data_IF_564780337661
#
_entry.id   IF_564780337661
#
_cell.length_a   1.000
_cell.length_b   1.000
_cell.length_c   1.000
_cell.angle_alpha   90.00
_cell.angle_beta   90.00
_cell.angle_gamma   90.00
#
_symmetry.space_group_name_H-M   'P 1'
#
loop_
_entity.id
_entity.type
_entity.pdbx_description
1 polymer ?
#
# COMPACT_ATOMS: atom_id res chain seq x y z
N UNK A 1 -5.59 -5.39 4.44
CA UNK A 1 -4.91 -6.60 4.78
C UNK A 1 -4.33 -7.09 6.09
N UNK A 2 -4.03 -8.24 6.74
CA UNK A 2 -3.46 -8.30 8.16
C UNK A 2 -2.28 -8.56 8.36
N UNK A 3 -1.38 -8.15 7.38
CA UNK A 3 -0.07 -8.02 6.97
C UNK A 3 1.19 -7.08 8.11
N UNK A 4 1.97 -7.21 8.10
CA UNK A 4 2.64 -5.95 9.25
C UNK A 4 2.37 -4.70 8.81
N UNK A 5 2.61 -4.36 7.62
CA UNK A 5 2.68 -3.10 7.42
C UNK A 5 1.16 -2.25 7.80
N UNK A 6 0.32 -3.34 7.40
CA UNK A 6 -1.09 -2.45 7.56
C UNK A 6 -1.29 -2.45 8.97
N UNK A 7 -0.79 -3.45 9.90
CA UNK A 7 -1.08 -3.41 11.45
C UNK A 7 -0.04 -2.53 11.77
N UNK A 8 0.78 -1.77 11.60
CA UNK A 8 1.87 -1.06 11.82
C UNK A 8 0.87 0.53 11.69
N UNK A 9 0.38 0.82 10.64
CA UNK A 9 -0.22 1.84 10.01
C UNK A 9 -1.82 2.27 10.99
N UNK A 10 -2.33 0.90 10.78
CA UNK A 10 -3.54 0.99 12.16
C UNK A 10 -3.04 1.58 13.56
N UNK A 11 -2.23 0.39 14.20
CA UNK A 11 -2.02 0.74 15.40
C UNK A 11 -1.53 2.63 15.58
N UNK A 12 -0.99 3.13 14.39
CA UNK A 12 -0.36 4.48 14.22
C UNK A 12 -1.57 5.58 14.72
N UNK A 13 -2.39 4.70 13.55
CA UNK A 13 -3.46 5.89 13.74
C UNK A 13 -4.43 5.39 14.73
N UNK A 14 -4.47 4.63 15.67
CA UNK A 14 -5.03 4.46 17.05
C UNK A 14 -4.65 5.43 18.28
N UNK A 15 -3.31 5.29 17.83
CA UNK A 15 -2.78 6.60 18.82
C UNK A 15 -2.49 7.15 18.66
N UNK A 16 -3.17 8.18 17.63
CA UNK A 16 -3.52 9.65 17.59
C UNK A 16 -4.79 10.00 16.91
N UNK A 17 -5.98 8.75 17.44
CA UNK A 17 -7.22 8.72 16.85
C UNK A 17 -8.03 10.02 17.75
N UNK A 18 -7.33 9.76 19.05
CA UNK A 18 -8.40 11.24 19.53
C UNK A 18 -7.79 12.23 19.31
N UNK A 19 -6.47 12.11 19.40
CA UNK A 19 -5.82 13.65 19.52
C UNK A 19 -6.36 14.52 18.11
N UNK A 20 -6.80 13.96 17.11
CA UNK A 20 -7.15 14.33 16.00
C UNK A 20 -8.75 13.76 15.29
N UNK A 21 -9.37 13.31 16.59
CA UNK A 21 -10.90 12.89 15.82
C UNK A 21 -10.82 12.34 14.47
N UNK A 22 -9.88 11.24 14.84
CA UNK A 22 -10.15 10.40 13.65
C UNK A 22 -11.24 9.22 13.67
N UNK A 23 -12.38 9.62 12.49
CA UNK A 23 -13.04 8.10 12.24
C UNK A 23 -12.74 7.18 11.42
N UNK A 24 -12.03 6.01 12.32
CA UNK A 24 -11.31 5.01 11.09
C UNK A 24 -12.11 3.81 10.86
N UNK A 25 -11.99 3.20 9.48
CA UNK A 25 -13.00 2.65 8.91
C UNK A 25 -12.04 1.21 8.27
N UNK A 26 -11.74 -0.08 8.89
CA UNK A 26 -10.98 -1.01 8.59
C UNK A 26 -11.66 -1.55 7.32
N UNK A 27 -11.52 -1.64 6.10
CA UNK A 27 -11.31 -2.36 4.59
C UNK A 27 -10.30 -3.64 4.46
N UNK A 28 -11.34 -4.55 4.47
CA UNK A 28 -10.20 -6.00 4.54
C UNK A 28 -10.90 -6.74 3.17
N UNK A 29 -10.32 -7.04 2.30
CA UNK A 29 -10.24 -7.93 1.13
C UNK A 29 -9.59 -8.93 0.91
N UNK A 30 -10.35 -10.33 1.25
CA UNK A 30 -10.24 -11.53 1.23
C UNK A 30 -10.46 -12.04 -0.21
N UNK A 31 -9.19 -12.61 -0.17
CA UNK A 31 -8.78 -12.80 -1.71
C UNK A 31 -9.33 -14.14 -2.50
N UNK A 32 -9.67 -15.31 -1.28
CA UNK A 32 -10.03 -16.71 -0.95
C UNK A 32 -9.13 -17.79 -1.76
N UNK A 33 -8.22 -16.90 -2.07
CA UNK A 33 -7.00 -17.92 -2.84
C UNK A 33 -6.15 -19.28 -1.55
N UNK A 34 -6.41 -18.97 -0.40
CA UNK A 34 -5.78 -20.19 0.66
C UNK A 34 -6.65 -20.06 2.31
N UNK A 35 -6.85 -21.26 2.69
CA UNK A 35 -7.44 -21.87 3.91
C UNK A 35 -7.21 -21.02 5.00
N UNK A 36 -6.15 -20.27 4.99
CA UNK A 36 -5.47 -19.17 5.73
C UNK A 36 -5.98 -17.59 5.84
N UNK A 37 -6.84 -17.25 4.44
CA UNK A 37 -7.72 -16.12 4.30
C UNK A 37 -8.71 -15.88 4.93
N UNK A 38 -9.41 -16.60 5.69
CA UNK A 38 -10.39 -16.56 6.53
C UNK A 38 -10.11 -16.71 7.65
N UNK A 39 -8.60 -17.49 8.58
CA UNK A 39 -8.34 -17.19 10.28
C UNK A 39 -7.68 -15.33 9.99
N UNK A 40 -7.71 -14.63 8.71
CA UNK A 40 -6.85 -13.62 8.76
C UNK A 40 -8.35 -13.13 8.90
N UNK A 41 -9.30 -13.15 8.24
CA UNK A 41 -10.56 -12.21 8.32
C UNK A 41 -10.92 -12.29 10.00
N UNK A 42 -10.92 -13.22 10.34
CA UNK A 42 -11.12 -13.63 11.49
C UNK A 42 -10.55 -12.90 12.76
N UNK A 43 -9.35 -12.72 12.26
CA UNK A 43 -8.04 -12.19 13.27
C UNK A 43 -8.34 -10.73 13.38
N UNK A 44 -8.61 -10.55 11.92
CA UNK A 44 -8.91 -8.42 11.84
C UNK A 44 -10.42 -8.08 12.22
N UNK A 45 -11.32 -8.94 12.16
CA UNK A 45 -12.64 -9.05 12.69
C UNK A 45 -12.50 -8.62 14.24
N UNK A 46 -11.86 -9.82 14.82
CA UNK A 46 -12.00 -9.46 16.68
C UNK A 46 -10.81 -8.89 16.80
N UNK A 47 -9.61 -7.68 15.84
CA UNK A 47 -8.95 -6.92 16.08
C UNK A 47 -10.20 -5.60 16.40
N UNK A 48 -10.99 -5.56 15.25
CA UNK A 48 -11.35 -4.52 15.49
C UNK A 48 -12.55 -4.09 16.42
N UNK A 49 -12.99 -5.13 16.73
CA UNK A 49 -13.98 -5.34 18.14
C UNK A 49 -13.18 -4.85 19.26
N UNK A 50 -12.14 -5.48 19.43
CA UNK A 50 -11.55 -5.10 20.64
C UNK A 50 -10.90 -3.46 20.58
N UNK A 51 -10.51 -2.75 19.35
CA UNK A 51 -10.38 -1.61 19.34
C UNK A 51 -11.49 -0.83 19.21
N UNK A 52 -12.64 -0.71 18.74
CA UNK A 52 -13.65 0.24 18.70
C UNK A 52 -13.93 0.36 17.24
N UNK A 53 -13.49 -0.61 16.40
CA UNK A 53 -13.41 -0.34 14.95
C UNK A 53 -14.27 -0.58 13.74
N UNK A 54 -14.84 0.08 12.92
CA UNK A 54 -15.68 -0.49 12.30
C UNK A 54 -14.94 -1.38 11.19
N UNK A 55 -15.81 -2.09 10.68
CA UNK A 55 -14.48 -3.42 10.26
C UNK A 55 -15.84 -3.53 8.58
N UNK A 56 -15.44 -3.40 8.06
CA UNK A 56 -15.89 -3.88 6.70
C UNK A 56 -14.85 -5.04 5.54
N UNK A 57 -15.78 -5.56 5.10
CA UNK A 57 -15.02 -7.00 4.61
C UNK A 57 -15.89 -7.50 3.16
N UNK A 58 -14.78 -7.49 2.35
CA UNK A 58 -15.52 -8.38 0.96
C UNK A 58 -14.47 -9.27 0.66
N UNK A 59 -15.11 -10.69 0.61
CA UNK A 59 -14.64 -11.76 -0.07
C UNK A 59 -14.56 -12.17 -1.85
N UNK A 60 -13.57 -12.29 -2.24
CA UNK A 60 -13.74 -12.68 -3.88
C UNK A 60 -13.74 -14.00 -3.87
N UNK A 61 -14.77 -14.07 -4.66
CA UNK A 61 -14.85 -15.65 -4.86
C UNK A 61 -14.42 -16.24 -6.09
N UNK A 62 -14.66 -15.29 -7.52
CA UNK A 62 -13.76 -15.54 -8.27
C UNK A 62 -12.85 -14.64 -9.21
N UNK A 63 -12.12 -15.43 -9.86
CA UNK A 63 -11.19 -14.27 -11.11
C UNK A 63 -11.35 -14.98 -12.09
N UNK A 64 -11.43 -13.85 -13.19
CA UNK A 64 -11.58 -14.30 -14.60
C UNK A 64 -9.77 -14.77 -15.23
N UNK A 65 -10.10 -15.87 -15.67
CA UNK A 65 -9.18 -16.32 -16.25
C UNK A 65 -7.86 -15.50 -17.39
N UNK A 66 -7.98 -14.36 -17.46
CA UNK A 66 -6.81 -12.97 -18.42
C UNK A 66 -6.55 -12.26 -16.84
N UNK A 67 -5.65 -11.55 -16.67
CA UNK A 67 -5.02 -10.45 -15.88
C UNK A 67 -5.66 -10.73 -14.44
N UNK A 68 -5.72 -11.82 -13.41
CA UNK A 68 -5.69 -11.76 -12.27
C UNK A 68 -5.27 -10.86 -11.73
N UNK A 69 -3.97 -10.14 -11.48
CA UNK A 69 -3.42 -8.89 -10.82
C UNK A 69 -4.23 -7.76 -11.22
N UNK A 70 -4.75 -7.70 -12.25
CA UNK A 70 -5.60 -5.80 -12.57
C UNK A 70 -6.81 -6.02 -12.30
N UNK A 71 -7.31 -7.38 -12.56
CA UNK A 71 -8.68 -7.56 -12.04
C UNK A 71 -9.06 -7.39 -10.43
N UNK A 72 -8.17 -8.01 -9.84
CA UNK A 72 -8.06 -8.15 -8.41
C UNK A 72 -8.43 -6.76 -7.76
N UNK A 73 -7.38 -6.18 -8.43
CA UNK A 73 -6.50 -4.46 -8.05
C UNK A 73 -7.98 -3.82 -8.19
N UNK A 74 -9.00 -3.78 -9.43
CA UNK A 74 -10.07 -3.03 -9.83
C UNK A 74 -11.14 -3.11 -9.13
N UNK A 75 -11.42 -4.45 -8.55
CA UNK A 75 -12.41 -4.72 -7.46
C UNK A 75 -12.24 -4.71 -6.51
N UNK A 76 -10.94 -4.46 -5.79
CA UNK A 76 -10.54 -4.06 -4.61
C UNK A 76 -10.78 -2.19 -4.77
N UNK A 77 -10.68 -1.73 -5.84
CA UNK A 77 -10.34 -0.21 -5.77
C UNK A 77 -12.20 0.12 -5.43
N UNK A 78 -13.10 -0.51 -6.74
CA UNK A 78 -14.28 -0.29 -6.38
C UNK A 78 -14.98 -0.28 -4.92
N UNK A 79 -14.82 -1.54 -4.49
CA UNK A 79 -14.87 -2.03 -3.16
C UNK A 79 -14.16 -0.55 -1.90
N UNK A 80 -13.16 -0.48 -2.22
CA UNK A 80 -12.95 1.21 -1.08
C UNK A 80 -13.56 2.37 -1.54
N UNK A 81 -13.85 2.49 -2.79
CA UNK A 81 -14.70 3.61 -3.29
C UNK A 81 -16.53 3.41 -2.76
N UNK A 82 -16.66 2.21 -2.48
CA UNK A 82 -18.09 1.97 -2.04
C UNK A 82 -18.14 2.49 -0.72
N UNK A 83 -16.93 2.20 -0.11
CA UNK A 83 -16.91 2.29 1.45
C UNK A 83 -16.44 4.11 1.42
N UNK A 84 -16.15 4.77 0.98
CA UNK A 84 -15.62 5.95 0.58
C UNK A 84 -17.25 6.94 1.19
N UNK A 85 -17.93 6.18 -0.25
CA UNK A 85 -19.40 6.81 -0.03
C UNK A 85 -20.07 7.17 0.68
N UNK A 86 -20.19 5.27 1.10
CA UNK A 86 -21.09 5.10 2.31
C UNK A 86 -20.77 5.65 3.38
N UNK A 87 -19.46 5.68 3.90
CA UNK A 87 -18.92 6.50 5.57
C UNK A 87 -18.55 8.39 5.12
N UNK A 88 -18.92 9.06 3.93
CA UNK A 88 -18.19 9.92 3.75
C UNK A 88 -16.76 10.38 3.98
N UNK A 89 -15.82 9.32 3.55
CA UNK A 89 -15.06 8.82 4.38
C UNK A 89 -13.51 10.17 3.49
N UNK A 90 -12.94 11.33 4.11
CA UNK A 90 -12.02 12.11 3.20
C UNK A 90 -10.81 11.37 2.61
N UNK A 91 -10.79 10.17 3.12
CA UNK A 91 -9.09 9.35 3.39
C UNK A 91 -9.34 8.30 3.02
N UNK A 92 -8.65 7.50 1.68
CA UNK A 92 -8.36 6.09 1.86
C UNK A 92 -6.64 6.05 2.02
N UNK A 93 -6.49 5.69 3.05
CA UNK A 93 -5.29 4.84 3.88
C UNK A 93 -4.78 4.04 3.35
N UNK A 94 -3.76 3.58 2.87
CA UNK A 94 -2.69 2.47 2.02
C UNK A 94 -1.24 2.25 2.96
N UNK A 95 -0.99 1.15 3.18
CA UNK A 95 0.10 0.68 3.62
C UNK A 95 1.49 0.98 3.38
N UNK A 96 1.26 1.11 1.90
CA UNK A 96 2.76 1.46 1.08
C UNK A 96 3.67 2.11 1.58
N UNK A 97 5.31 1.93 1.88
CA UNK A 97 6.15 2.23 2.25
C UNK A 97 7.21 2.60 1.19
N UNK A 98 8.26 2.97 1.67
CA UNK A 98 9.32 2.87 0.67
C UNK A 98 10.25 1.95 -0.39
N UNK A 99 10.16 0.33 0.05
CA UNK A 99 10.57 -0.41 -0.49
C UNK A 99 9.64 -0.21 -1.40
N UNK A 100 8.60 -0.43 -1.48
CA UNK A 100 7.35 -0.68 -2.77
C UNK A 100 7.62 0.30 -3.12
N UNK A 101 8.06 1.72 -3.29
CA UNK A 101 8.39 2.45 -4.47
C UNK A 101 9.25 2.23 -4.85
N UNK A 102 10.17 1.65 -4.35
CA UNK A 102 11.66 1.53 -5.00
C UNK A 102 11.27 -0.25 -6.01
N UNK A 103 10.77 -0.58 -5.60
CA UNK A 103 10.31 -1.97 -6.27
C UNK A 103 9.08 -1.34 -7.45
N UNK A 104 8.91 -0.68 -7.26
CA UNK A 104 7.63 -0.05 -8.18
C UNK A 104 8.34 0.67 -9.13
N UNK A 105 9.24 1.87 -8.93
CA UNK A 105 9.99 2.78 -10.22
C UNK A 105 10.96 1.59 -11.06
N UNK A 106 11.51 0.56 -10.32
CA UNK A 106 12.95 -0.73 -10.66
C UNK A 106 11.61 -1.16 -12.04
N UNK A 107 10.93 -1.78 -11.31
CA UNK A 107 10.00 -2.41 -12.47
C UNK A 107 9.53 -1.81 -13.29
N UNK A 108 9.32 -0.62 -13.30
CA UNK A 108 8.71 0.43 -14.69
C UNK A 108 9.98 0.49 -15.46
N UNK A 109 11.18 1.04 -14.74
CA UNK A 109 12.41 0.81 -15.62
C UNK A 109 12.89 0.21 -16.32
N UNK A 110 12.16 -1.31 -16.16
CA UNK A 110 12.56 -2.41 -16.54
C UNK A 110 11.73 -2.73 -17.45
N UNK A 111 10.62 -2.61 -17.57
CA UNK A 111 9.66 -2.71 -18.44
C UNK A 111 9.37 -1.64 -19.41
N UNK A 112 9.76 -0.64 -19.10
CA UNK A 112 9.65 0.65 -19.95
C UNK A 112 8.25 1.59 -19.58
N UNK A 113 8.37 2.62 -19.36
CA UNK A 113 7.05 3.17 -19.13
C UNK A 113 7.26 5.20 -19.60
N UNK A 114 5.99 5.73 -19.38
CA UNK A 114 6.29 6.98 -19.77
C UNK A 114 7.17 8.08 -18.14
N UNK A 115 7.30 9.29 -18.52
CA UNK A 115 7.61 9.94 -17.32
C UNK A 115 6.90 9.90 -16.31
N UNK A 116 5.65 9.88 -16.04
CA UNK A 116 4.77 9.96 -14.96
C UNK A 116 4.90 8.32 -14.54
N UNK A 117 5.10 7.57 -15.12
CA UNK A 117 4.99 6.21 -15.14
C UNK A 117 6.26 6.04 -14.07
N UNK A 118 7.32 6.49 -14.67
CA UNK A 118 9.03 5.67 -13.93
C UNK A 118 8.86 6.70 -12.76
N UNK A 119 8.26 7.92 -12.46
CA UNK A 119 8.13 8.28 -11.14
C UNK A 119 7.24 7.66 -10.09
N UNK A 120 6.85 6.00 -10.46
CA UNK A 120 6.68 5.65 -8.99
C UNK A 120 5.14 5.85 -8.78
N UNK A 121 4.83 5.81 -7.51
CA UNK A 121 3.79 6.18 -6.98
C UNK A 121 3.54 7.49 -6.09
N UNK A 122 2.63 8.38 -5.82
CA UNK A 122 2.68 9.68 -4.76
C UNK A 122 2.73 9.12 -3.62
N UNK A 123 3.03 9.66 -2.48
CA UNK A 123 2.13 10.19 -1.23
C UNK A 123 0.83 10.50 -1.24
N UNK A 124 0.01 11.28 -1.98
CA UNK A 124 -1.23 11.67 -2.06
C UNK A 124 -1.92 11.88 -3.21
N UNK A 125 -2.87 11.30 -3.37
CA UNK A 125 -3.38 11.22 -4.65
C UNK A 125 -4.78 11.61 -4.95
N UNK A 126 -5.26 12.85 -5.31
CA UNK A 126 -6.36 13.68 -5.02
C UNK A 126 -7.31 12.76 -6.04
N UNK A 127 -8.25 12.28 -5.67
CA UNK A 127 -9.71 11.31 -6.56
C UNK A 127 -10.86 12.45 -6.38
N UNK A 128 -11.95 12.44 -7.02
CA UNK A 128 -13.46 12.85 -6.90
C UNK A 128 -14.21 12.49 -4.76
N UNK A 129 -14.21 13.56 -4.39
CA UNK A 129 -14.66 13.66 -3.32
C UNK A 129 -13.89 13.03 -2.39
N UNK A 130 -12.61 12.48 -2.53
CA UNK A 130 -11.87 12.04 -1.32
C UNK A 130 -10.12 11.86 -1.98
N UNK A 131 -8.92 11.37 -0.85
CA UNK A 131 -7.73 11.40 -1.42
C UNK A 131 -7.26 10.04 -0.67
N UNK A 132 -6.09 9.42 -2.06
CA UNK A 132 -5.64 8.16 -1.72
C UNK A 132 -4.46 8.88 -0.60
N UNK A 133 -4.03 8.01 0.32
CA UNK A 133 -3.06 9.04 1.31
C UNK A 133 -1.80 7.06 1.41
N UNK A 134 -0.83 7.52 1.30
CA UNK A 134 0.14 6.67 1.77
C UNK A 134 1.30 7.01 2.68
N UNK A 135 0.43 7.29 3.76
CA UNK A 135 1.08 7.67 5.21
C UNK A 135 2.88 7.04 5.40
N UNK A 136 3.05 5.39 5.18
CA UNK A 136 4.30 4.82 5.18
C UNK A 136 5.79 5.12 4.70
N UNK A 137 4.92 5.70 3.24
CA UNK A 137 6.33 5.89 2.10
C UNK A 137 7.66 6.14 2.21
N UNK A 138 7.90 6.90 3.89
CA UNK A 138 8.80 7.48 3.90
C UNK A 138 10.01 6.40 5.30
N UNK A 139 9.31 5.48 5.41
CA UNK A 139 9.68 4.34 6.24
C UNK A 139 9.97 3.35 5.04
N UNK A 140 11.56 2.43 5.41
CA UNK A 140 11.16 1.39 5.18
C UNK A 140 10.94 0.11 5.70
N UNK A 141 10.96 -0.85 5.16
CA UNK A 141 10.33 -2.05 5.54
C UNK A 141 10.75 -2.59 6.75
N UNK A 142 12.16 -2.65 7.54
CA UNK A 142 12.51 -2.36 8.11
C UNK A 142 12.69 -1.41 9.26
N UNK A 143 12.17 -0.32 9.27
CA UNK A 143 11.52 0.74 9.99
C UNK A 143 10.53 -0.13 10.60
N UNK A 144 9.40 -0.30 9.91
CA UNK A 144 8.28 -0.63 10.13
C UNK A 144 8.05 -2.73 11.11
N UNK A 145 9.29 -3.19 10.73
CA UNK A 145 9.25 -4.06 11.10
C UNK A 145 9.36 -4.37 13.07
N UNK A 146 10.90 -3.17 12.94
CA UNK A 146 10.90 -2.24 13.94
C UNK A 146 10.31 -2.17 15.21
N UNK A 147 9.20 -0.93 14.97
CA UNK A 147 8.01 -0.55 14.97
C UNK A 147 6.97 -1.46 15.27
N UNK A 148 6.99 -2.83 14.90
CA UNK A 148 5.74 -3.71 15.07
C UNK A 148 6.58 -4.06 16.26
N UNK A 149 7.81 -4.85 16.41
CA UNK A 149 8.46 -5.22 17.65
C UNK A 149 8.04 -4.52 18.92
N UNK A 150 8.55 -3.51 18.70
CA UNK A 150 8.97 -2.17 19.52
C UNK A 150 7.34 -1.70 20.69
N UNK A 151 6.19 -2.39 19.64
CA UNK A 151 4.99 -1.83 20.02
C UNK A 151 4.38 -2.54 20.25
N UNK A 152 5.04 -4.46 20.02
CA UNK A 152 3.58 -6.13 20.29
C UNK A 152 2.53 -5.47 19.32
N UNK A 153 2.83 -5.16 18.17
CA UNK A 153 1.97 -5.51 17.28
C UNK A 153 2.12 -6.12 16.60
N UNK A 154 -0.08 -6.95 16.90
CA UNK A 154 0.13 -8.23 16.10
C UNK A 154 -0.55 -8.38 14.48
N UNK A 155 0.25 -8.96 14.27
CA UNK A 155 0.15 -9.15 12.08
C UNK A 155 -0.23 -10.93 12.11
N UNK A 156 -0.64 -10.82 10.98
CA UNK A 156 -0.41 -12.26 10.41
C UNK A 156 0.51 -12.36 9.16
N UNK A 157 1.32 -13.22 8.99
CA UNK A 157 2.00 -13.78 8.70
C UNK A 157 1.72 -14.83 6.93
N UNK A 158 1.69 -13.85 5.85
CA UNK A 158 1.28 -14.39 4.77
C UNK A 158 2.76 -15.44 4.11
N UNK A 159 2.58 -16.49 4.08
CA UNK A 159 3.50 -17.79 3.75
C UNK A 159 3.76 -17.31 2.30
N UNK A 160 3.14 -16.66 1.53
CA UNK A 160 3.74 -16.50 -0.36
C UNK A 160 4.30 -15.57 -0.68
N UNK A 161 4.88 -14.82 0.68
CA UNK A 161 5.62 -13.91 0.13
C UNK A 161 7.19 -14.45 -0.30
N UNK A 162 7.31 -15.61 -0.07
CA UNK A 162 9.00 -15.75 -0.32
C UNK A 162 8.39 -17.05 -1.72
N UNK A 163 8.16 -16.83 -2.43
CA UNK A 163 7.58 -17.68 -3.78
C UNK A 163 8.18 -16.39 -4.77
N UNK A 164 9.59 -16.87 -5.17
CA UNK A 164 10.04 -15.70 -6.52
C UNK A 164 9.41 -16.33 -7.88
N UNK A 165 8.12 -16.86 -7.81
CA UNK A 165 7.37 -16.94 -8.97
C UNK A 165 6.98 -15.31 -9.35
N UNK A 166 6.62 -14.10 -8.21
CA UNK A 166 6.35 -13.57 -9.19
C UNK A 166 7.46 -12.65 -8.74
N UNK A 167 7.62 -11.27 -9.97
CA UNK A 167 8.82 -10.08 -10.25
C UNK A 167 9.16 -9.47 -9.05
N UNK A 168 7.73 -8.81 -8.31
CA UNK A 168 8.16 -7.85 -7.22
C UNK A 168 8.80 -8.58 -5.94
N UNK A 169 8.50 -10.01 -5.67
CA UNK A 169 9.01 -10.86 -4.72
C UNK A 169 10.58 -11.10 -4.96
N UNK A 170 10.78 -11.08 -6.49
CA UNK A 170 12.62 -11.21 -6.71
C UNK A 170 13.06 -9.76 -6.42
N UNK A 171 12.34 -8.73 -7.09
CA UNK A 171 12.86 -7.37 -6.78
C UNK A 171 13.12 -7.02 -5.21
N UNK A 172 12.09 -7.37 -4.56
CA UNK A 172 12.47 -7.05 -3.25
C UNK A 172 13.17 -8.35 -2.13
N UNK A 173 14.06 -9.57 -2.74
CA UNK A 173 14.41 -10.47 -2.41
C UNK A 173 16.12 -10.38 -2.77
N UNK A 174 15.57 -9.57 -3.90
CA UNK A 174 17.63 -9.90 -4.38
C UNK A 174 17.67 -8.12 -4.84
N UNK A 175 16.77 -7.14 -5.09
CA UNK A 175 17.58 -6.19 -6.24
C UNK A 175 17.43 -5.11 -4.25
N UNK A 176 16.58 -4.78 -3.95
CA UNK A 176 16.10 -3.87 -2.67
C UNK A 176 17.36 -4.17 -1.81
N UNK A 177 17.53 -5.35 -0.97
CA UNK A 177 19.48 -5.56 -0.33
C UNK A 177 20.41 -5.15 -1.14
N UNK A 178 20.93 -5.81 -2.53
CA UNK A 178 21.62 -5.00 -3.29
C UNK A 178 21.93 -3.31 -2.72
N UNK A 179 20.62 -3.01 -3.51
CA UNK A 179 20.72 -1.33 -2.83
C UNK A 179 21.16 -0.76 -1.75
N UNK A 180 20.40 -1.29 -1.01
CA UNK A 180 20.64 -0.85 0.83
C UNK A 180 22.10 -1.32 0.94
N UNK A 181 22.78 -2.12 0.78
CA UNK A 181 23.73 -2.30 0.61
C UNK A 181 25.09 -1.14 0.15
N UNK A 182 24.38 -1.52 -1.27
CA UNK A 182 25.78 0.03 -1.48
C UNK A 182 25.09 1.29 -1.20
N UNK A 183 24.12 1.39 -0.85
CA UNK A 183 23.73 3.22 -0.15
C UNK A 183 22.49 2.53 1.11
N UNK A 184 22.78 2.79 2.27
CA UNK A 184 21.64 3.27 3.11
C UNK A 184 20.83 3.86 3.05
N UNK A 185 20.73 5.09 2.54
CA UNK A 185 19.81 6.12 2.34
C UNK A 185 19.43 5.78 0.64
N UNK A 186 19.46 5.14 0.14
CA UNK A 186 19.20 4.41 -1.17
C UNK A 186 17.60 5.36 -1.36
N UNK A 187 16.22 4.89 -0.02
CA UNK A 187 15.44 5.07 0.25
C UNK A 187 14.92 6.61 0.04
N UNK A 188 15.70 7.67 0.63
CA UNK A 188 15.84 8.87 0.20
C UNK A 188 16.10 9.62 -1.38
N UNK A 189 17.35 8.66 -1.84
CA UNK A 189 17.75 9.31 -3.11
C UNK A 189 16.18 9.10 -4.04
N UNK A 190 15.40 7.21 -4.08
CA UNK A 190 14.53 7.00 -4.96
C UNK A 190 13.18 7.82 -4.59
N UNK A 191 13.03 8.78 -3.31
CA UNK A 191 11.92 9.68 -2.98
C UNK A 191 12.26 10.72 -3.58
N UNK A 192 13.20 11.33 -3.65
CA UNK A 192 13.82 12.76 -4.28
C UNK A 192 13.34 12.53 -5.89
N UNK A 193 14.13 11.09 -6.56
CA UNK A 193 13.86 10.76 -8.12
C UNK A 193 12.66 11.39 -8.31
N UNK A 194 11.56 10.40 -7.73
CA UNK A 194 10.23 10.32 -7.76
C UNK A 194 9.35 11.68 -7.90
N UNK A 195 10.03 12.20 -6.62
CA UNK A 195 9.50 14.03 -6.65
C UNK A 195 9.78 14.53 -7.73
N UNK A 196 10.77 14.68 -8.28
CA UNK A 196 11.70 15.52 -8.94
C UNK A 196 10.69 14.90 -10.35
N UNK A 197 11.05 13.75 -11.15
CA UNK A 197 10.36 13.11 -12.19
C UNK A 197 9.05 13.47 -12.17
N UNK A 198 7.99 13.80 -11.02
CA UNK A 198 6.57 13.32 -11.19
C UNK A 198 6.17 15.06 -11.33
N UNK A 199 7.53 16.27 -10.98
CA UNK A 199 7.18 17.34 -10.91
C UNK A 199 7.62 18.05 -12.40
N UNK A 200 8.62 17.58 -13.25
CA UNK A 200 9.33 17.73 -14.22
C UNK A 200 7.58 17.09 -15.33
N UNK A 201 7.18 15.74 -15.17
CA UNK A 201 6.16 15.36 -15.78
C UNK A 201 4.77 16.68 -15.85
N UNK A 202 4.42 16.75 -14.58
CA UNK A 202 3.59 17.71 -14.33
C UNK A 202 3.74 19.05 -15.28
N UNK A 203 5.04 19.54 -15.13
CA UNK A 203 5.06 21.01 -15.79
C UNK A 203 5.19 20.71 -17.37
N UNK A 204 5.56 19.55 -18.06
CA UNK A 204 5.59 19.23 -19.50
C UNK A 204 4.18 19.19 -19.72
N UNK A 205 3.42 18.24 -19.30
CA UNK A 205 1.99 18.18 -19.29
C UNK A 205 0.89 19.57 -19.47
N UNK A 206 1.28 20.47 -17.97
CA UNK A 206 1.08 22.00 -18.47
C UNK A 206 1.53 22.32 -19.70
N UNK A 207 2.36 22.62 -19.73
CA UNK A 207 3.08 23.20 -20.96
C UNK A 207 2.45 22.17 -22.73
N UNK A 208 2.28 21.24 -22.71
CA UNK A 208 1.67 20.82 -23.97
C UNK A 208 -0.20 21.34 -23.94
N UNK A 209 -0.54 21.67 -22.96
CA UNK A 209 -2.18 21.68 -22.54
C UNK A 209 -1.91 22.97 -23.52
N UNK A 210 -1.21 24.48 -22.87
CA UNK A 210 -1.38 25.81 -23.59
C UNK A 210 -1.06 25.56 -24.97
N UNK A 211 -0.46 24.75 -25.48
CA UNK A 211 0.12 24.28 -27.33
C UNK A 211 -0.89 24.24 -27.60
#
# INVERSE_FOLDING_TARGET
SSGPDSMALVDMLLKIREKYNLSLIIAHVNHNVRKESYEEAKFMEQYCKNNELVFETMVIEEYGDDNFHNEARNIRYNFFESLIRKYAADYLMTAHHGDDLIETVMMRLVRGSNLSGYSGFKKVVPMEGYKIVRPLIHYTKEELENYDKLNDVKYFVDSSNDKDKYTRNRYRKYVIPFLKDEDCNVHHKFMKFSEELSNASKFIDKERDKA
#
